data_IF_944602601042
#
_entry.id   IF_944602601042
#
_cell.length_a   1.000
_cell.length_b   1.000
_cell.length_c   1.000
_cell.angle_alpha   90.00
_cell.angle_beta   90.00
_cell.angle_gamma   90.00
#
_symmetry.space_group_name_H-M   'P 1'
#
loop_
_entity.id
_entity.type
_entity.pdbx_description
1 polymer ?
#
# COMPACT_ATOMS: atom_id res chain seq x y z
N UNK A 1 2.26 -3.78 15.94
CA UNK A 1 2.82 -5.11 15.04
C UNK A 1 1.68 -6.29 15.25
N UNK A 2 1.62 -6.90 14.19
CA UNK A 2 1.08 -8.16 14.58
C UNK A 2 2.21 -9.32 15.30
N UNK A 3 1.67 -10.14 16.16
CA UNK A 3 2.44 -11.34 17.14
C UNK A 3 2.81 -12.27 16.27
N UNK A 4 2.07 -12.32 15.33
CA UNK A 4 2.25 -13.70 14.24
C UNK A 4 2.54 -13.63 13.06
N UNK A 5 3.63 -12.53 12.35
CA UNK A 5 4.06 -12.36 10.98
C UNK A 5 5.65 -12.99 11.19
N UNK A 6 5.15 -13.98 10.36
CA UNK A 6 6.82 -14.80 10.06
C UNK A 6 7.78 -13.76 9.68
N UNK A 7 9.06 -13.87 9.99
CA UNK A 7 10.53 -12.95 9.93
C UNK A 7 10.75 -12.79 8.33
N UNK A 8 10.79 -13.90 7.65
CA UNK A 8 10.50 -13.61 6.12
C UNK A 8 9.55 -12.54 6.07
N UNK A 9 8.70 -12.97 6.16
CA UNK A 9 7.39 -11.80 5.63
C UNK A 9 7.90 -10.45 6.04
N UNK A 10 8.12 -10.16 7.14
CA UNK A 10 8.23 -8.95 7.79
C UNK A 10 9.56 -7.94 7.22
N UNK A 11 10.72 -8.88 6.79
CA UNK A 11 11.98 -8.59 5.99
C UNK A 11 11.66 -8.61 4.98
N UNK A 12 10.53 -8.94 4.07
CA UNK A 12 10.24 -8.54 2.26
C UNK A 12 9.35 -7.07 2.44
N UNK A 13 8.44 -7.08 3.51
CA UNK A 13 8.17 -5.84 4.17
C UNK A 13 8.57 -4.32 4.49
N UNK A 14 9.63 -4.50 5.16
CA UNK A 14 10.32 -4.10 5.22
C UNK A 14 11.23 -3.48 4.23
N UNK A 15 11.84 -4.37 3.48
CA UNK A 15 12.56 -3.90 1.70
C UNK A 15 11.98 -3.32 1.06
N UNK A 16 10.60 -3.78 0.92
CA UNK A 16 9.84 -2.95 -0.26
C UNK A 16 9.28 -2.04 -0.05
N UNK A 17 9.20 -1.48 0.97
CA UNK A 17 8.71 -0.33 1.78
C UNK A 17 10.20 0.60 1.24
N UNK A 18 11.43 0.50 1.93
CA UNK A 18 12.53 0.91 1.87
C UNK A 18 12.83 1.01 0.16
N UNK A 19 12.31 0.16 -0.48
CA UNK A 19 13.00 0.05 -2.17
C UNK A 19 12.27 0.90 -2.99
N UNK A 20 10.64 1.30 -2.36
CA UNK A 20 9.88 2.00 -3.08
C UNK A 20 9.86 3.42 -2.34
N UNK A 21 10.20 3.80 -0.91
CA UNK A 21 10.53 5.37 -0.81
C UNK A 21 12.05 5.76 -1.09
N UNK A 22 12.72 5.01 -1.47
CA UNK A 22 14.24 4.80 -2.08
C UNK A 22 14.15 5.25 -3.41
N UNK A 23 13.15 4.55 -4.17
CA UNK A 23 13.23 4.50 -5.70
C UNK A 23 12.75 5.38 -6.86
N UNK A 24 11.33 5.88 -5.88
CA UNK A 24 10.14 6.47 -6.27
C UNK A 24 10.22 8.21 -5.60
N UNK A 25 9.74 8.50 -6.14
CA UNK A 25 9.54 10.19 -5.30
C UNK A 25 8.21 10.18 -4.42
N UNK A 26 8.29 9.12 -3.58
CA UNK A 26 7.39 8.80 -2.39
C UNK A 26 7.79 9.79 -1.16
N UNK A 27 7.17 10.23 -0.55
CA UNK A 27 7.21 10.79 0.89
C UNK A 27 6.56 9.37 2.10
N UNK A 28 5.93 8.74 1.21
CA UNK A 28 4.85 7.59 2.23
C UNK A 28 4.12 6.91 1.55
N UNK A 29 4.27 5.32 2.37
CA UNK A 29 4.44 4.12 1.91
C UNK A 29 3.30 2.94 2.79
N UNK A 30 1.91 2.89 2.45
CA UNK A 30 1.44 1.66 2.63
C UNK A 30 1.83 0.21 1.88
N UNK A 31 1.78 -0.98 2.47
CA UNK A 31 1.89 -1.88 1.82
C UNK A 31 0.93 -2.92 2.55
N UNK A 32 -0.28 -3.22 2.24
CA UNK A 32 -1.56 -4.17 3.10
C UNK A 32 -1.20 -5.18 2.15
N UNK A 33 -1.06 -6.47 2.66
CA UNK A 33 -1.09 -7.92 2.30
C UNK A 33 -0.83 -9.00 3.08
N UNK A 34 -2.26 -9.83 2.72
CA UNK A 34 -2.52 -11.14 3.54
C UNK A 34 -2.94 -10.89 5.03
N UNK A 35 -3.39 -9.55 5.67
CA UNK A 35 -3.70 -9.14 6.74
C UNK A 35 -2.76 -8.57 7.69
N UNK A 36 -1.35 -8.38 7.16
CA UNK A 36 -0.55 -7.55 7.14
C UNK A 36 -0.45 -6.26 7.01
N UNK A 37 -0.32 -5.80 7.81
CA UNK A 37 0.45 -3.73 7.49
C UNK A 37 1.01 -3.38 7.38
N UNK A 38 2.24 -2.93 6.56
CA UNK A 38 3.49 -2.35 6.79
C UNK A 38 3.26 -0.60 6.35
N UNK A 39 3.17 0.00 7.53
CA UNK A 39 3.42 1.56 7.36
C UNK A 39 4.44 2.36 7.19
N UNK A 40 5.39 3.38 6.34
CA UNK A 40 5.94 3.88 6.34
C UNK A 40 6.02 4.94 5.79
N UNK A 41 7.42 5.97 6.62
CA UNK A 41 7.29 7.32 5.85
C UNK A 41 6.86 8.88 6.69
N UNK A 42 6.21 9.51 5.95
CA UNK A 42 5.45 10.58 6.57
C UNK A 42 4.13 10.53 6.79
N UNK A 43 3.24 10.21 8.14
CA UNK A 43 2.32 10.37 7.91
C UNK A 43 1.13 11.13 9.20
N UNK A 44 0.04 11.84 8.79
CA UNK A 44 -0.55 12.18 9.79
C UNK A 44 -0.99 11.26 10.18
N UNK A 45 -0.98 10.95 12.01
CA UNK A 45 -1.73 10.21 12.87
C UNK A 45 -2.98 11.04 13.71
N UNK A 46 -3.67 10.52 14.35
CA UNK A 46 -4.43 11.36 14.98
C UNK A 46 -3.74 12.20 16.11
N UNK A 47 -3.89 13.15 16.62
CA UNK A 47 -3.14 14.09 17.62
C UNK A 47 -3.08 13.53 19.22
N UNK A 48 -3.66 12.09 19.40
CA UNK A 48 -3.74 11.61 20.56
C UNK A 48 -2.43 11.76 20.85
N UNK A 49 -1.53 12.55 21.47
CA UNK A 49 -0.52 12.32 21.80
C UNK A 49 0.18 10.83 22.59
N UNK A 50 -0.36 9.97 23.37
CA UNK A 50 -0.53 9.05 23.73
C UNK A 50 -1.03 7.50 23.18
N UNK A 51 -1.74 7.99 21.73
CA UNK A 51 -2.14 7.09 20.64
C UNK A 51 -1.14 5.40 21.29
N UNK A 52 -1.32 4.25 21.99
CA UNK A 52 -0.62 3.13 21.81
C UNK A 52 -0.70 2.35 20.42
N UNK A 53 0.41 1.88 19.90
CA UNK A 53 0.66 1.39 18.64
C UNK A 53 -0.30 0.54 18.16
N UNK A 54 -1.55 -0.20 19.01
CA UNK A 54 -2.63 -0.53 18.32
C UNK A 54 -3.54 0.48 18.24
N UNK A 55 -3.77 1.26 18.59
CA UNK A 55 -4.25 2.39 18.52
C UNK A 55 -4.76 2.92 17.17
N UNK A 56 -2.97 3.10 16.87
CA UNK A 56 -2.37 3.26 15.90
C UNK A 56 -2.75 2.57 14.74
N UNK A 57 -2.58 1.49 15.10
CA UNK A 57 -2.72 0.03 14.15
C UNK A 57 -4.34 0.08 13.21
N UNK A 58 -4.99 0.30 14.43
CA UNK A 58 -6.44 -0.18 14.23
C UNK A 58 -7.04 0.98 13.52
N UNK A 59 -6.76 2.46 13.81
CA UNK A 59 -7.02 3.52 12.82
C UNK A 59 -6.56 3.20 11.62
N UNK A 60 -5.29 2.82 11.14
CA UNK A 60 -4.96 3.20 9.74
C UNK A 60 -5.84 1.68 8.85
N UNK A 61 -5.95 0.33 9.30
CA UNK A 61 -7.11 -0.50 9.46
C UNK A 61 -8.18 0.33 9.13
N UNK A 62 -9.36 1.16 10.11
CA UNK A 62 -10.56 1.43 9.82
C UNK A 62 -10.81 2.44 8.84
N UNK A 63 -9.03 3.24 8.47
CA UNK A 63 -9.42 4.17 7.06
C UNK A 63 -9.20 3.64 5.80
N UNK A 64 -8.11 2.38 5.87
CA UNK A 64 -8.47 1.57 4.79
C UNK A 64 -9.27 0.79 4.21
N UNK A 65 -10.09 0.57 5.51
CA UNK A 65 -11.67 -0.18 4.81
C UNK A 65 -12.54 0.82 4.35
N UNK A 66 -12.33 2.09 4.77
CA UNK A 66 -13.71 2.25 4.42
C UNK A 66 -12.87 3.27 2.26
N UNK A 67 -11.61 2.78 2.00
CA UNK A 67 -11.41 2.66 0.62
C UNK A 67 -12.00 1.97 -0.57
N UNK A 68 -12.07 0.75 -0.14
CA UNK A 68 -12.37 0.02 -0.84
C UNK A 68 -11.07 -0.42 -1.75
N UNK A 69 -10.05 -0.18 -1.40
CA UNK A 69 -8.62 -1.03 -2.23
C UNK A 69 -8.72 -2.20 -2.54
N UNK A 70 -9.10 -2.72 -1.85
CA UNK A 70 -9.21 -4.25 -1.43
C UNK A 70 -10.01 -4.74 -2.62
N UNK A 71 -10.82 -3.72 -3.20
CA UNK A 71 -11.60 -4.47 -4.76
C UNK A 71 -11.01 -3.90 -5.72
N UNK A 72 -9.68 -3.59 -5.90
CA UNK A 72 -9.34 -2.76 -7.14
C UNK A 72 -8.64 -3.78 -8.15
N UNK A 73 -9.23 -3.91 -9.08
CA UNK A 73 -8.69 -4.77 -10.09
C UNK A 73 -7.40 -3.57 -10.91
N UNK A 74 -7.49 -2.89 -10.52
CA UNK A 74 -6.37 -1.75 -11.78
C UNK A 74 -5.81 -0.89 -10.82
N UNK A 75 -4.63 -0.54 -11.81
CA UNK A 75 -3.68 0.79 -10.67
C UNK A 75 -4.80 1.51 -10.92
N UNK A 76 -4.71 2.38 -9.71
CA UNK A 76 -5.30 3.63 -9.77
C UNK A 76 -4.18 4.74 -9.59
N UNK A 77 -4.35 5.87 -10.21
CA UNK A 77 -3.32 6.95 -9.96
C UNK A 77 -4.23 8.32 -9.90
N UNK A 78 -3.38 8.88 -9.22
CA UNK A 78 -3.89 10.99 -8.82
C UNK A 78 -2.48 11.69 -9.56
N UNK A 79 -2.62 11.92 -9.92
CA UNK A 79 -1.68 12.94 -10.72
C UNK A 79 -1.33 14.41 -9.93
N UNK A 80 -2.90 14.62 -9.47
CA UNK A 80 -2.36 15.75 -8.47
C UNK A 80 -3.90 15.33 -7.65
N UNK A 81 -3.31 15.39 -6.23
CA UNK A 81 -4.19 15.19 -5.11
C UNK A 81 -4.74 16.06 -4.48
N UNK A 82 -6.05 17.04 -4.24
CA UNK A 82 -6.26 17.99 -3.27
C UNK A 82 -6.74 17.14 -2.38
N UNK A 83 -6.00 17.22 -1.00
CA UNK A 83 -5.94 16.65 0.02
C UNK A 83 -7.69 16.86 0.67
N UNK A 84 -8.08 18.01 -0.09
CA UNK A 84 -9.34 19.02 0.67
C UNK A 84 -10.55 18.32 -0.12
N UNK A 85 -10.79 17.60 -0.99
CA UNK A 85 -11.33 17.23 -2.05
C UNK A 85 -11.60 16.15 -2.00
N UNK A 86 -10.71 14.87 -1.76
CA UNK A 86 -10.57 13.50 -2.13
C UNK A 86 -11.21 12.96 -1.10
N UNK A 87 -11.82 11.54 -1.37
CA UNK A 87 -12.10 10.78 -0.32
C UNK A 87 -11.15 10.04 0.17
N UNK A 88 -9.92 10.13 0.00
CA UNK A 88 -8.40 9.66 0.78
C UNK A 88 -7.66 10.74 1.49
N UNK A 89 -8.41 12.31 1.47
CA UNK A 89 -8.55 13.14 2.83
C UNK A 89 -7.78 12.33 3.91
N UNK A 90 -8.25 11.97 4.68
CA UNK A 90 -8.32 11.52 5.96
C UNK A 90 -7.31 10.55 6.13
N UNK A 91 -7.07 9.51 4.93
CA UNK A 91 -5.62 8.41 4.96
C UNK A 91 -4.15 9.27 4.44
N UNK A 92 -4.27 9.57 3.83
CA UNK A 92 -2.88 10.76 3.36
C UNK A 92 -2.44 11.85 4.15
N UNK A 93 -1.51 11.65 3.75
CA UNK A 93 -0.76 12.34 4.47
C UNK A 93 -0.47 13.98 4.32
N UNK A 94 -0.19 14.74 4.91
CA UNK A 94 -0.67 16.37 4.48
C UNK A 94 0.74 16.84 3.70
N UNK A 95 0.34 17.27 2.63
CA UNK A 95 1.17 17.54 1.80
C UNK A 95 0.85 17.00 0.71
N UNK A 96 0.32 15.60 0.97
CA UNK A 96 0.01 15.21 -0.41
C UNK A 96 -0.40 15.63 -1.77
N UNK A 97 0.70 15.66 -2.71
CA UNK A 97 0.43 16.44 -4.41
C UNK A 97 0.13 15.66 -5.13
N UNK A 98 0.42 13.81 -4.81
CA UNK A 98 0.02 12.65 -6.24
C UNK A 98 -0.08 11.38 -5.57
N UNK A 99 -1.01 10.65 -5.44
CA UNK A 99 -1.23 8.97 -4.78
C UNK A 99 -0.67 8.16 -5.80
N UNK A 100 -0.64 7.01 -5.59
CA UNK A 100 -0.78 6.03 -6.32
C UNK A 100 -1.33 4.41 -5.79
N UNK A 101 -1.88 3.67 -6.08
CA UNK A 101 -2.47 2.55 -5.73
C UNK A 101 -2.21 1.22 -6.24
N UNK A 102 -1.41 0.53 -6.06
CA UNK A 102 -0.71 -0.52 -6.57
C UNK A 102 -1.54 -1.76 -6.24
N UNK A 103 -2.85 -2.52 -6.61
CA UNK A 103 -2.87 -3.80 -6.39
C UNK A 103 -2.54 -4.79 -6.62
N UNK A 104 -2.30 -5.79 -5.65
CA UNK A 104 -1.54 -7.10 -5.35
C UNK A 104 -2.63 -8.47 -5.71
N UNK A 105 -2.66 -8.63 -7.49
CA UNK A 105 -4.08 -9.56 -7.85
C UNK A 105 -3.05 -10.75 -8.01
N UNK A 106 -3.24 -11.69 -7.37
CA UNK A 106 -3.32 -13.07 -8.01
C UNK A 106 -4.00 -13.34 -9.00
N UNK A 107 -3.27 -14.09 -10.44
CA UNK A 107 -4.06 -14.10 -11.33
C UNK A 107 -4.04 -15.57 -11.18
N UNK A 108 -5.53 -16.32 -11.15
CA UNK A 108 -5.25 -18.21 -10.71
C UNK A 108 -4.70 -18.60 -12.45
N UNK A 109 -4.30 -19.59 -12.52
CA UNK A 109 -4.44 -20.25 -13.63
C UNK A 109 -5.91 -20.46 -15.12
N UNK A 110 -5.85 -20.48 -15.75
CA UNK A 110 -6.83 -20.46 -16.68
C UNK A 110 -7.68 -22.11 -16.60
N UNK A 111 -7.46 -22.62 -15.81
CA UNK A 111 -8.09 -24.05 -15.60
C UNK A 111 -8.87 -23.75 -14.62
N UNK A 112 -8.50 -23.37 -13.75
CA UNK A 112 -9.79 -22.76 -12.43
C UNK A 112 -10.45 -21.27 -12.49
N UNK A 113 -12.18 -21.38 -12.51
CA UNK A 113 -12.68 -20.11 -12.81
C UNK A 113 -12.47 -19.31 -11.82
N UNK A 114 -11.48 -19.33 -10.69
CA UNK A 114 -11.83 -18.14 -9.86
C UNK A 114 -11.59 -16.89 -9.91
N UNK A 115 -12.35 -15.94 -9.88
CA UNK A 115 -12.09 -14.71 -9.98
C UNK A 115 -10.76 -14.21 -9.32
N UNK A 116 -10.25 -12.34 -10.42
CA UNK A 116 -9.41 -12.09 -9.99
C UNK A 116 -9.57 -11.87 -8.33
N UNK A 117 -8.50 -12.59 -7.81
CA UNK A 117 -8.69 -12.10 -6.24
C UNK A 117 -7.28 -10.96 -5.97
N UNK A 118 -7.73 -9.54 -5.34
CA UNK A 118 -6.75 -8.47 -4.65
C UNK A 118 -6.97 -9.72 -3.07
N UNK A 119 -4.90 -9.68 -3.10
CA UNK A 119 -4.36 -10.14 -1.94
C UNK A 119 -3.94 -8.97 -1.24
N UNK A 120 -4.23 -7.99 -1.45
CA UNK A 120 -3.70 -6.57 -1.11
C UNK A 120 -3.61 -5.19 -2.24
N UNK A 121 -3.03 -4.27 -1.59
CA UNK A 121 -2.37 -3.42 -2.32
C UNK A 121 -1.27 -2.72 -1.82
N UNK A 122 -0.35 -1.93 -2.92
CA UNK A 122 0.67 -0.62 -2.16
C UNK A 122 0.03 0.79 -2.05
N UNK A 123 -0.02 1.70 -1.41
CA UNK A 123 -0.48 2.71 -1.40
C UNK A 123 0.82 3.60 -1.27
N UNK A 124 0.96 4.47 -2.68
CA UNK A 124 2.19 5.67 -2.15
C UNK A 124 1.61 6.75 -2.50
N UNK A 125 2.05 7.46 -1.64
CA UNK A 125 1.87 9.36 -1.29
C UNK A 125 3.30 10.16 -1.76
N UNK A 126 3.33 11.27 -2.70
CA UNK A 126 4.00 12.03 -2.73
C UNK A 126 4.22 13.75 -2.47
N UNK A 127 4.49 14.20 -2.32
CA UNK A 127 4.75 15.50 -2.35
C UNK A 127 4.81 16.39 -3.15
N UNK A 128 4.91 16.11 -4.93
CA UNK A 128 5.28 16.20 -5.84
C UNK A 128 3.91 15.50 -7.12
N UNK A 129 3.72 17.02 -7.28
CA UNK A 129 2.63 16.54 -8.62
C UNK A 129 3.23 15.42 -9.95
N UNK A 130 2.45 14.66 -10.07
CA UNK A 130 3.00 13.70 -11.31
C UNK A 130 4.06 13.12 -11.25
N UNK A 131 4.00 12.77 -9.95
CA UNK A 131 5.56 11.87 -9.18
C UNK A 131 5.37 11.05 -9.93
N UNK A 132 4.80 9.75 -10.21
CA UNK A 132 5.54 8.57 -11.06
C UNK A 132 5.05 8.47 -12.11
N UNK A 133 6.60 8.17 -12.76
CA UNK A 133 6.96 8.07 -14.49
C UNK A 133 6.09 6.66 -14.63
N UNK A 134 6.07 6.01 -16.17
CA UNK A 134 6.06 4.70 -16.36
C UNK A 134 6.69 4.06 -15.75
N UNK A 135 8.46 4.40 -15.78
CA UNK A 135 9.21 3.38 -15.15
C UNK A 135 8.89 3.02 -13.63
N UNK A 136 8.58 3.88 -12.54
CA UNK A 136 8.27 4.23 -11.37
C UNK A 136 6.93 3.51 -11.75
N UNK A 137 5.79 3.26 -12.43
CA UNK A 137 4.78 2.42 -12.28
C UNK A 137 4.96 1.26 -12.47
N UNK A 138 6.19 0.56 -13.66
CA UNK A 138 6.35 -0.52 -13.69
C UNK A 138 7.57 -0.95 -12.79
N UNK A 139 8.32 -0.43 -12.20
CA UNK A 139 8.79 -0.54 -10.81
C UNK A 139 8.16 -1.22 -10.07
N UNK A 140 7.13 -0.25 -9.21
CA UNK A 140 5.98 -0.34 -8.23
C UNK A 140 5.52 -1.89 -8.39
N UNK A 141 4.76 -1.94 -9.75
CA UNK A 141 4.26 -3.47 -10.13
C UNK A 141 5.05 -4.16 -10.24
N UNK A 142 6.62 -4.34 -10.25
CA UNK A 142 7.30 -5.64 -9.84
C UNK A 142 7.78 -5.90 -8.45
N UNK A 143 7.75 -4.76 -7.84
CA UNK A 143 7.41 -5.03 -6.51
C UNK A 143 6.41 -5.75 -5.56
N UNK A 144 4.82 -5.06 -6.24
CA UNK A 144 3.77 -5.77 -6.50
C UNK A 144 3.63 -7.27 -6.13
N UNK A 145 4.10 -7.43 -7.37
CA UNK A 145 4.57 -9.41 -7.88
C UNK A 145 5.31 -9.86 -6.84
N UNK A 146 6.14 -9.70 -6.78
CA UNK A 146 7.03 -10.06 -5.51
C UNK A 146 6.20 -10.79 -5.00
N UNK A 147 5.08 -10.30 -4.22
CA UNK A 147 4.05 -10.64 -3.14
C UNK A 147 3.59 -11.57 -3.27
N UNK A 148 3.02 -12.09 -4.77
CA UNK A 148 2.54 -12.86 -5.34
C UNK A 148 3.39 -14.15 -5.78
N UNK A 149 4.84 -14.26 -6.29
CA UNK A 149 5.46 -15.52 -6.49
C UNK A 149 5.95 -15.88 -4.71
N UNK A 150 5.29 -15.93 -4.03
CA UNK A 150 6.09 -16.39 -2.72
C UNK A 150 5.07 -17.43 -2.21
N UNK A 151 3.48 -16.92 -2.32
CA UNK A 151 2.29 -17.27 -1.61
C UNK A 151 1.91 -18.69 -2.52
N UNK A 152 2.59 -18.64 -4.15
CA UNK A 152 2.52 -20.04 -4.62
C UNK A 152 3.23 -21.11 -4.02
N UNK A 153 4.43 -20.91 -3.27
CA UNK A 153 5.36 -21.48 -2.52
C UNK A 153 4.78 -21.84 -0.82
N UNK A 154 3.79 -21.58 -0.58
CA UNK A 154 3.30 -21.71 0.80
C UNK A 154 1.97 -22.39 0.40
N UNK A 155 1.69 -22.70 -0.14
CA UNK A 155 0.85 -23.85 -0.53
C UNK A 155 0.96 -25.05 -1.05
#
# INVERSE_FOLDING_TARGET
>A
MSNDILDTQKGDLAWASYALLRNTNSMSVIIAVNDVICVRGYWNTPEDKDASKDHLLNWFNSQIQKTGFFDLKDMLYFPQCSATESELGTLLPKGTLSALIQPVIRTSDPVVNFAMKNEGFILLASSVKYAYSEKDRAWIRAVANKFLHKISKDL
#
